data_IF_260783132860
#
_entry.id   IF_260783132860
#
_cell.length_a   1.000
_cell.length_b   1.000
_cell.length_c   1.000
_cell.angle_alpha   90.00
_cell.angle_beta   90.00
_cell.angle_gamma   90.00
#
_symmetry.space_group_name_H-M   'P 1'
#
loop_
_entity.id
_entity.type
_entity.pdbx_description
1 polymer ?
#
# COMPACT_ATOMS: atom_id res chain seq x y z
N UNK A 1 -6.69 28.23 -5.32
CA UNK A 1 -7.77 26.65 -5.56
C UNK A 1 -6.73 26.02 -6.62
N UNK A 2 -6.37 24.81 -6.07
CA UNK A 2 -5.37 24.20 -7.47
C UNK A 2 -6.26 23.60 -8.00
N UNK A 3 -6.25 23.78 -8.82
CA UNK A 3 -6.82 22.90 -10.18
C UNK A 3 -6.11 21.66 -10.25
N UNK A 4 -6.55 20.37 -9.50
CA UNK A 4 -6.27 19.25 -10.11
C UNK A 4 -6.50 18.69 -11.25
N UNK A 5 -5.65 18.33 -11.86
CA UNK A 5 -5.77 17.94 -13.65
C UNK A 5 -6.80 16.83 -13.59
N UNK A 6 -8.29 16.98 -13.89
CA UNK A 6 -9.22 16.17 -13.79
C UNK A 6 -8.97 14.48 -14.32
N UNK A 7 -7.63 14.38 -15.09
CA UNK A 7 -7.17 13.48 -16.04
C UNK A 7 -6.20 12.64 -14.88
N UNK A 8 -5.69 13.12 -13.80
CA UNK A 8 -4.66 12.32 -12.62
C UNK A 8 -5.25 11.45 -12.05
N UNK A 9 -6.22 11.10 -11.96
CA UNK A 9 -6.92 9.87 -10.85
C UNK A 9 -7.29 8.74 -12.14
N UNK A 10 -7.61 8.98 -13.22
CA UNK A 10 -7.70 8.35 -14.78
C UNK A 10 -6.43 7.97 -15.33
N UNK A 11 -5.18 8.36 -15.15
CA UNK A 11 -4.13 8.12 -15.47
C UNK A 11 -3.13 6.97 -14.42
N UNK A 12 -3.37 7.65 -13.51
CA UNK A 12 -2.94 6.21 -11.60
C UNK A 12 -3.99 5.19 -11.64
N UNK A 13 -5.45 5.18 -12.24
CA UNK A 13 -5.76 4.07 -12.37
C UNK A 13 -5.23 3.02 -13.33
N UNK A 14 -5.12 3.78 -14.83
CA UNK A 14 -5.04 3.28 -15.99
C UNK A 14 -3.68 2.32 -16.24
N UNK A 15 -2.28 3.35 -15.06
CA UNK A 15 -0.81 3.06 -15.21
C UNK A 15 -0.95 1.79 -14.03
N UNK A 16 -1.95 1.94 -13.16
CA UNK A 16 -1.72 1.11 -11.85
C UNK A 16 -0.99 -0.29 -12.11
N UNK A 17 -1.32 -0.96 -13.40
CA UNK A 17 -0.76 -2.61 -13.62
C UNK A 17 0.93 -2.51 -14.09
N UNK A 18 1.15 -1.39 -14.91
CA UNK A 18 2.53 -0.85 -14.98
C UNK A 18 3.69 -0.78 -14.18
N UNK A 19 2.74 0.25 -13.04
CA UNK A 19 4.04 1.06 -12.15
C UNK A 19 5.23 0.17 -11.49
N UNK A 20 6.11 0.67 -11.32
CA UNK A 20 7.31 0.17 -10.55
C UNK A 20 6.71 0.45 -9.36
N UNK A 21 7.35 -0.38 -8.29
CA UNK A 21 7.58 -0.33 -6.75
C UNK A 21 7.39 1.30 -6.08
N UNK A 22 8.67 1.38 -6.57
CA UNK A 22 8.70 3.37 -6.40
C UNK A 22 7.32 4.14 -7.05
N UNK A 23 6.62 3.83 -7.68
CA UNK A 23 5.65 4.11 -8.45
C UNK A 23 4.30 4.03 -7.16
N UNK A 24 4.24 2.83 -6.92
CA UNK A 24 3.59 2.52 -6.54
C UNK A 24 3.12 2.76 -4.71
N UNK A 25 4.46 3.16 -3.93
CA UNK A 25 4.73 3.94 -3.23
C UNK A 25 4.47 5.36 -2.77
N UNK A 26 5.10 5.74 -4.36
CA UNK A 26 4.88 7.01 -4.16
C UNK A 26 3.14 7.75 -4.66
N UNK A 27 2.74 6.93 -5.07
CA UNK A 27 1.18 7.63 -5.35
C UNK A 27 0.01 6.88 -4.15
N UNK A 28 0.39 5.93 -3.69
CA UNK A 28 -0.57 5.83 -2.66
C UNK A 28 -0.07 6.80 -1.13
N UNK A 29 1.44 7.34 -0.82
CA UNK A 29 1.97 8.61 -0.47
C UNK A 29 0.68 9.81 -0.20
N UNK A 30 1.00 9.41 -2.43
CA UNK A 30 0.40 10.71 -2.34
C UNK A 30 -1.17 11.20 -2.23
N UNK A 31 -1.57 9.77 -2.30
CA UNK A 31 -3.32 9.29 -2.26
C UNK A 31 -3.60 9.62 -0.86
N UNK A 32 -2.90 9.25 -0.29
CA UNK A 32 -2.48 8.91 1.94
C UNK A 32 -3.14 10.61 1.89
N UNK A 33 -2.01 11.71 1.38
CA UNK A 33 -1.44 13.06 1.81
C UNK A 33 -2.93 13.85 1.30
N UNK A 34 -3.80 13.58 0.41
CA UNK A 34 -5.06 13.83 -0.38
C UNK A 34 -5.73 13.31 0.07
N UNK A 35 -5.68 12.80 0.93
CA UNK A 35 -7.00 11.85 2.00
C UNK A 35 -7.89 11.45 0.99
N UNK A 36 -7.59 10.73 -0.31
CA UNK A 36 -8.48 10.14 -1.73
C UNK A 36 -8.49 8.54 -1.24
N UNK A 37 -9.89 7.68 -0.75
CA UNK A 37 -9.90 6.88 -1.12
C UNK A 37 -10.58 6.51 -1.90
N UNK A 38 -10.22 6.51 -3.19
CA UNK A 38 -10.93 5.84 -4.52
C UNK A 38 -10.39 4.40 -4.50
N UNK A 39 -11.96 3.67 -4.10
CA UNK A 39 -11.92 2.49 -4.02
C UNK A 39 -11.66 1.03 -5.42
N UNK A 40 -11.58 2.24 -6.33
CA UNK A 40 -11.01 1.44 -7.96
C UNK A 40 -9.59 1.39 -8.10
N UNK A 41 -8.89 2.66 -7.90
CA UNK A 41 -7.46 2.40 -7.88
C UNK A 41 -7.00 1.92 -6.53
N UNK A 42 -7.44 1.73 -5.69
CA UNK A 42 -7.15 1.33 -4.05
C UNK A 42 -6.74 -0.25 -4.76
N UNK A 43 -8.00 -0.36 -4.85
CA UNK A 43 -8.05 -2.67 -5.59
C UNK A 43 -7.23 -2.42 -7.04
N UNK A 44 -6.51 -1.91 -7.53
CA UNK A 44 -5.90 -1.62 -8.67
C UNK A 44 -4.21 -1.79 -8.37
N UNK A 45 -4.45 -0.80 -7.71
CA UNK A 45 -2.94 -0.44 -6.53
C UNK A 45 -2.85 -2.09 -5.91
N UNK A 46 -3.52 -2.39 -5.34
CA UNK A 46 -3.07 -3.44 -4.25
C UNK A 46 -3.17 -4.78 -5.07
N UNK A 47 -3.57 -4.96 -6.14
CA UNK A 47 -3.50 -6.47 -6.75
C UNK A 47 -2.19 -6.09 -7.78
N UNK A 48 -1.86 -5.07 -7.97
CA UNK A 48 -0.01 -4.56 -8.51
C UNK A 48 0.51 -4.86 -7.35
N UNK A 49 0.19 -4.92 -6.23
CA UNK A 49 1.45 -4.88 -5.15
C UNK A 49 0.95 -6.83 -5.01
N UNK A 50 0.28 -6.93 -4.74
CA UNK A 50 0.19 -8.49 -4.69
C UNK A 50 0.99 -9.18 -5.91
N UNK A 51 0.52 -8.45 -7.21
CA UNK A 51 0.89 -9.85 -8.14
C UNK A 51 2.31 -9.98 -8.34
N UNK A 52 3.28 -8.71 -7.64
CA UNK A 52 4.77 -8.55 -8.21
C UNK A 52 5.21 -8.37 -6.56
N UNK A 53 5.27 -8.93 -5.68
CA UNK A 53 5.43 -8.52 -3.97
C UNK A 53 6.72 -8.35 -4.08
N UNK A 54 7.42 -9.52 -4.61
CA UNK A 54 8.89 -9.74 -4.40
C UNK A 54 9.88 -8.37 -4.89
N UNK A 55 8.96 -6.90 -5.64
CA UNK A 55 9.37 -6.19 -6.25
C UNK A 55 9.95 -5.15 -4.69
N UNK A 56 9.15 -5.04 -3.49
CA UNK A 56 8.93 -4.62 -2.70
C UNK A 56 10.08 -4.73 -1.77
N UNK A 57 10.87 -3.93 -1.25
CA UNK A 57 11.72 -4.54 -0.28
C UNK A 57 11.28 -4.18 1.48
N UNK A 58 11.75 -4.53 2.32
CA UNK A 58 10.91 -4.07 3.98
C UNK A 58 10.51 -2.80 3.70
N UNK A 59 11.32 -1.59 4.04
CA UNK A 59 11.10 -0.27 4.59
C UNK A 59 9.64 -0.36 3.43
N UNK A 60 9.62 -0.52 2.27
CA UNK A 60 8.76 -0.12 0.98
C UNK A 60 7.18 -0.58 1.39
N UNK A 61 7.24 -1.97 1.76
CA UNK A 61 6.23 -3.13 2.25
C UNK A 61 5.39 -2.12 3.56
N UNK A 62 6.54 -1.60 4.52
CA UNK A 62 5.88 -1.05 5.63
C UNK A 62 4.78 0.92 4.73
N UNK A 63 5.69 1.26 4.23
CA UNK A 63 5.12 2.24 3.71
C UNK A 63 3.85 1.98 2.88
N UNK A 64 3.88 1.05 1.95
CA UNK A 64 2.59 0.27 1.13
C UNK A 64 1.42 0.52 2.46
N UNK A 65 1.83 -0.58 3.23
CA UNK A 65 1.15 -1.18 4.51
C UNK A 65 0.26 0.11 5.54
N UNK A 66 1.17 1.15 5.67
CA UNK A 66 0.92 2.38 6.47
C UNK A 66 0.10 2.88 5.33
N UNK A 67 0.12 3.11 4.02
CA UNK A 67 -0.56 3.95 3.21
C UNK A 67 -2.05 3.68 2.78
N UNK A 68 -2.02 2.37 3.41
CA UNK A 68 -3.40 1.75 3.18
C UNK A 68 -4.22 1.60 4.31
N UNK A 69 -3.64 1.66 5.28
CA UNK A 69 -4.13 1.84 7.07
C UNK A 69 -4.57 3.43 7.10
N UNK A 70 -3.76 4.03 6.46
CA UNK A 70 -4.21 5.79 6.67
C UNK A 70 -6.19 5.94 5.76
N UNK A 71 -5.60 5.02 4.48
CA UNK A 71 -6.31 5.65 3.81
C UNK A 71 -7.99 4.60 3.74
N UNK A 72 -7.85 3.70 5.17
CA UNK A 72 -8.75 3.07 5.51
C UNK A 72 -9.49 1.89 4.67
N UNK A 73 -8.40 0.85 3.82
CA UNK A 73 -8.79 0.32 2.77
C UNK A 73 -7.77 -1.04 3.19
N UNK A 74 -8.35 -2.21 2.75
CA UNK A 74 -7.64 -3.27 2.68
C UNK A 74 -8.66 -4.41 1.90
N UNK A 75 -8.06 -5.08 1.04
CA UNK A 75 -8.64 -6.09 0.58
C UNK A 75 -8.15 -7.41 0.11
N UNK A 76 -8.10 -8.59 -0.23
CA UNK A 76 -7.73 -10.21 -0.45
C UNK A 76 -6.24 -9.87 -0.69
N UNK A 77 -6.18 -9.27 -1.73
CA UNK A 77 -4.64 -8.90 -2.54
C UNK A 77 -3.68 -8.26 -1.34
N UNK A 78 -4.27 -6.96 -0.50
CA UNK A 78 -3.41 -6.58 0.24
C UNK A 78 -2.89 -7.46 1.32
N UNK A 79 -3.66 -8.57 1.53
CA UNK A 79 -3.58 -9.19 2.81
C UNK A 79 -2.56 -10.25 2.69
N UNK A 80 -2.85 -10.93 1.26
CA UNK A 80 -2.03 -11.67 0.59
C UNK A 80 -0.60 -11.99 0.67
N UNK A 81 -0.52 -10.33 0.35
CA UNK A 81 0.92 -9.13 -0.73
C UNK A 81 1.47 -9.38 0.76
N UNK A 82 0.83 -8.79 2.11
CA UNK A 82 1.30 -8.96 3.14
C UNK A 82 1.58 -10.35 4.22
N UNK A 83 1.14 -10.97 4.21
CA UNK A 83 1.25 -12.84 4.46
C UNK A 83 2.36 -13.04 3.98
N UNK A 84 2.33 -12.86 2.33
CA UNK A 84 3.71 -13.57 1.76
C UNK A 84 5.25 -12.62 1.97
N UNK A 85 4.78 -11.88 2.68
CA UNK A 85 6.30 -10.99 2.54
C UNK A 85 6.63 -10.80 4.51
N UNK A 86 5.78 -11.67 5.53
CA UNK A 86 5.92 -10.92 6.68
C UNK A 86 6.78 -11.74 7.12
N UNK A 87 7.91 -12.73 6.77
CA UNK A 87 8.88 -13.31 7.23
C UNK A 87 10.30 -11.97 7.02
N UNK A 88 10.04 -11.41 5.59
CA UNK A 88 11.10 -10.38 5.08
C UNK A 88 10.97 -9.15 6.10
N UNK A 89 9.40 -8.65 6.55
CA UNK A 89 9.20 -7.48 7.34
C UNK A 89 9.62 -7.89 9.03
N UNK A 90 9.94 -8.98 9.10
CA UNK A 90 10.18 -9.77 10.95
C UNK A 90 11.67 -9.66 10.56
N UNK A 91 12.51 -10.11 9.55
CA UNK A 91 13.95 -10.25 9.72
C UNK A 91 14.89 -9.09 9.42
N UNK A 92 15.71 -8.95 10.74
CA UNK A 92 16.32 -7.66 10.98
C UNK A 92 15.71 -6.34 11.38
N UNK A 93 14.61 -6.56 11.34
CA UNK A 93 13.57 -5.31 11.65
C UNK A 93 13.58 -4.60 13.14
N UNK A 94 13.90 -3.46 12.72
CA UNK A 94 14.30 -2.62 14.34
C UNK A 94 12.83 -2.55 14.93
N UNK A 95 12.82 -2.67 16.33
CA UNK A 95 11.75 -2.57 17.06
C UNK A 95 10.28 -1.40 16.33
N UNK A 96 11.06 -0.63 16.54
CA UNK A 96 10.25 0.49 16.03
C UNK A 96 8.99 0.35 14.83
N UNK A 97 10.15 -0.70 13.73
CA UNK A 97 9.00 -1.02 12.57
C UNK A 97 8.28 -2.05 12.49
N UNK A 98 8.74 -2.96 13.85
CA UNK A 98 7.71 -3.93 14.02
C UNK A 98 6.57 -3.24 14.74
N UNK A 99 6.56 -2.10 15.62
CA UNK A 99 5.66 -1.26 16.09
C UNK A 99 4.42 -0.96 15.19
N UNK A 100 5.41 -0.24 14.08
CA UNK A 100 4.52 0.43 12.75
C UNK A 100 4.05 -0.32 12.07
N UNK A 101 4.64 -1.39 11.48
CA UNK A 101 3.99 -2.83 10.66
C UNK A 101 2.64 -3.62 11.98
N UNK A 102 2.56 -3.40 13.45
CA UNK A 102 1.66 -4.01 14.11
C UNK A 102 0.45 -2.92 14.04
N UNK A 103 1.30 -1.80 14.22
CA UNK A 103 -0.08 -0.45 14.34
C UNK A 103 -1.01 -0.61 12.93
N UNK A 104 -0.20 -0.59 11.84
CA UNK A 104 -0.84 -0.42 10.65
C UNK A 104 -2.31 -1.37 10.10
N UNK A 105 -1.46 -2.57 10.18
CA UNK A 105 -2.41 -3.60 10.58
C UNK A 105 -3.71 -4.14 11.38
N UNK A 106 -3.12 -3.65 12.82
CA UNK A 106 -4.47 -2.91 13.45
C UNK A 106 -5.09 -2.47 13.02
N UNK A 107 -5.02 -1.31 12.55
CA UNK A 107 -5.67 -0.13 12.12
C UNK A 107 -6.26 -0.53 10.58
N UNK A 108 -6.12 -1.80 9.94
CA UNK A 108 -6.88 -2.25 9.22
C UNK A 108 -7.85 -3.74 9.66
N UNK A 109 -7.62 -3.71 10.63
CA UNK A 109 -8.34 -5.09 11.28
C UNK A 109 -8.10 -6.44 10.87
N UNK A 110 -6.73 -6.53 10.60
CA UNK A 110 -6.00 -7.65 9.84
C UNK A 110 -6.54 -8.60 11.68
N UNK A 111 -6.73 -9.85 11.12
CA UNK A 111 -7.45 -10.80 12.40
C UNK A 111 -6.31 -11.75 11.80
N UNK A 112 -5.47 -12.02 13.26
CA UNK A 112 -4.46 -13.23 12.90
C UNK A 112 -5.46 -14.43 12.74
N UNK A 113 -5.75 -15.13 12.39
CA UNK A 113 -6.16 -16.59 12.37
C UNK A 113 -5.09 -17.27 12.85
#
# INVERSE_FOLDING_TARGET
IKCQDATLPFVRFFEAPTMSADQVVSTLKELAQEQNADVKLLAALSRRYYGHAEEFFPPQIEDVLGSFAALGFADENLLKGIEGRIEDLASDASPRRVVRVLRSGASLRLDPE
#
